data_IF_436881701488
#
_entry.id   IF_436881701488
#
_cell.length_a   1.000
_cell.length_b   1.000
_cell.length_c   1.000
_cell.angle_alpha   90.00
_cell.angle_beta   90.00
_cell.angle_gamma   90.00
#
_symmetry.space_group_name_H-M   'P 1'
#
loop_
_entity.id
_entity.type
_entity.pdbx_description
1 polymer ?
#
# COMPACT_ATOMS: atom_id res chain seq x y z
N UNK A 1 -23.47 82.79 0.51
CA UNK A 1 -22.97 83.47 2.16
C UNK A 1 -23.24 82.36 2.92
N UNK A 2 -22.56 81.70 4.09
CA UNK A 2 -21.38 82.07 5.06
C UNK A 2 -20.31 81.05 5.17
N UNK A 3 -19.10 81.70 5.09
CA UNK A 3 -17.76 81.61 5.52
C UNK A 3 -17.50 80.25 6.38
N UNK A 4 -16.98 79.16 5.77
CA UNK A 4 -15.26 78.65 5.68
C UNK A 4 -14.40 78.05 7.08
N UNK A 5 -13.74 77.39 6.86
CA UNK A 5 -12.61 77.21 8.04
C UNK A 5 -13.31 76.10 9.21
N UNK A 6 -12.52 75.00 9.38
CA UNK A 6 -11.12 75.10 10.41
C UNK A 6 -11.16 73.60 10.46
N UNK A 7 -9.56 73.11 9.78
CA UNK A 7 -8.67 72.29 10.15
C UNK A 7 -9.03 70.80 11.18
N UNK A 8 -8.97 69.57 10.89
CA UNK A 8 -7.67 68.86 11.12
C UNK A 8 -8.02 67.31 10.84
N UNK A 9 -7.46 66.38 10.26
CA UNK A 9 -6.35 65.75 11.13
C UNK A 9 -5.86 64.25 10.35
N UNK A 10 -5.02 64.78 10.03
CA UNK A 10 -3.59 63.11 9.90
C UNK A 10 -4.21 62.27 8.56
N UNK A 11 -2.17 62.19 7.38
CA UNK A 11 -2.69 61.36 7.14
C UNK A 11 -1.48 60.45 7.92
N UNK A 12 -2.34 58.75 8.34
CA UNK A 12 -1.69 57.64 8.79
C UNK A 12 -1.56 56.98 7.48
N UNK A 13 -0.15 57.52 6.78
CA UNK A 13 0.44 56.52 6.22
C UNK A 13 0.57 55.13 6.64
N UNK A 14 0.04 54.02 7.12
CA UNK A 14 0.42 52.89 7.42
C UNK A 14 1.64 52.11 6.17
N UNK A 15 3.00 51.98 6.91
CA UNK A 15 3.89 51.16 6.60
C UNK A 15 3.45 49.73 7.00
N UNK A 16 3.01 48.98 6.20
CA UNK A 16 2.80 47.68 6.67
C UNK A 16 4.29 47.15 5.91
N UNK A 17 5.17 47.32 7.32
CA UNK A 17 7.08 46.33 6.97
C UNK A 17 6.10 44.48 7.71
N UNK A 18 6.41 44.20 6.38
CA UNK A 18 6.25 42.93 6.14
C UNK A 18 7.31 42.17 6.85
N UNK A 19 7.53 41.60 7.93
CA UNK A 19 8.90 40.78 8.75
C UNK A 19 8.32 39.55 8.62
N UNK A 20 9.21 38.71 7.55
CA UNK A 20 8.65 37.43 6.91
C UNK A 20 9.74 36.58 7.72
N UNK A 21 8.87 35.80 8.69
CA UNK A 21 9.97 34.91 9.45
C UNK A 21 10.11 34.13 9.20
N UNK A 22 11.09 33.33 8.34
CA UNK A 22 11.33 32.09 8.10
C UNK A 22 10.69 30.73 8.81
N UNK A 23 9.57 29.99 8.25
CA UNK A 23 8.63 28.86 9.04
C UNK A 23 9.69 27.45 8.90
N UNK A 24 10.69 27.50 9.88
CA UNK A 24 11.27 25.97 9.62
C UNK A 24 10.12 25.13 9.67
N UNK A 25 10.47 24.28 8.44
CA UNK A 25 9.40 23.27 8.42
C UNK A 25 10.47 21.80 8.26
N UNK A 26 10.34 21.22 9.40
CA UNK A 26 11.24 20.01 9.65
C UNK A 26 11.13 19.29 8.24
N UNK A 27 12.06 18.66 8.08
CA UNK A 27 11.86 17.56 6.88
C UNK A 27 10.96 16.19 6.96
N UNK A 28 9.82 16.37 6.23
CA UNK A 28 9.09 15.41 6.10
C UNK A 28 9.52 14.17 5.57
N UNK A 29 10.44 13.18 6.57
CA UNK A 29 11.20 12.22 6.30
C UNK A 29 9.76 11.05 5.74
N UNK A 30 9.69 11.08 4.58
CA UNK A 30 8.62 10.22 4.05
C UNK A 30 9.77 7.97 4.26
N UNK A 31 9.24 7.84 5.49
CA UNK A 31 10.08 6.11 4.86
C UNK A 31 9.44 5.83 4.42
N UNK A 32 10.18 5.55 2.91
CA UNK A 32 9.23 4.83 2.17
C UNK A 32 10.11 3.01 2.55
N UNK A 33 8.80 2.50 3.38
CA UNK A 33 9.35 0.89 3.82
C UNK A 33 9.34 0.06 2.73
N UNK A 34 10.01 -0.50 2.37
CA UNK A 34 10.20 -1.64 1.06
C UNK A 34 9.22 -3.31 1.79
N UNK A 35 8.13 -2.84 0.59
CA UNK A 35 7.49 -4.28 1.11
C UNK A 35 7.97 -5.75 1.70
N UNK A 36 7.58 -6.16 2.49
CA UNK A 36 7.88 -8.01 3.18
C UNK A 36 8.51 -8.21 2.22
N UNK A 37 9.29 -9.28 2.59
CA UNK A 37 10.15 -10.34 1.00
C UNK A 37 8.57 -11.35 0.62
N UNK A 38 7.80 -11.60 1.23
CA UNK A 38 6.93 -12.59 1.51
C UNK A 38 5.93 -11.73 -0.13
N UNK A 39 5.79 -10.60 0.35
CA UNK A 39 4.48 -9.73 -0.52
C UNK A 39 4.58 -9.98 -2.20
N UNK A 40 5.79 -10.24 -2.65
CA UNK A 40 6.10 -10.78 -4.16
C UNK A 40 5.05 -12.18 -4.34
N UNK A 41 5.77 -12.74 -3.67
CA UNK A 41 5.03 -14.33 -3.61
C UNK A 41 3.43 -14.33 -3.66
N UNK A 42 2.99 -13.26 -2.69
CA UNK A 42 1.71 -12.95 -1.92
C UNK A 42 0.82 -12.56 -3.75
N UNK A 43 1.85 -11.48 -4.52
CA UNK A 43 0.81 -11.19 -5.77
C UNK A 43 1.08 -12.12 -6.74
N UNK A 44 1.84 -12.82 -6.76
CA UNK A 44 1.84 -14.22 -7.65
C UNK A 44 1.13 -15.08 -7.06
N UNK A 45 0.54 -15.80 -6.05
CA UNK A 45 -0.38 -16.37 -5.54
C UNK A 45 -1.47 -16.47 -6.12
N UNK A 46 -2.00 -14.82 -5.63
CA UNK A 46 -3.50 -13.83 -6.23
C UNK A 46 -3.56 -14.01 -7.55
N UNK A 47 -2.66 -13.60 -8.68
CA UNK A 47 -2.86 -13.77 -10.19
C UNK A 47 -3.09 -14.81 -10.40
N UNK A 48 -2.10 -16.20 -9.92
CA UNK A 48 -2.17 -17.90 -10.82
C UNK A 48 -3.84 -18.16 -9.94
N UNK A 49 -4.51 -17.91 -8.65
CA UNK A 49 -5.14 -18.25 -8.71
C UNK A 49 -6.70 -17.24 -9.23
N UNK A 50 -6.68 -16.31 -9.28
CA UNK A 50 -7.49 -16.18 -9.84
C UNK A 50 -7.58 -15.81 -11.80
N UNK A 51 -6.65 -16.30 -12.25
CA UNK A 51 -6.37 -17.21 -13.36
C UNK A 51 -7.23 -18.82 -13.74
N UNK A 52 -6.71 -19.19 -12.29
CA UNK A 52 -7.62 -20.81 -12.42
C UNK A 52 -9.11 -20.80 -12.03
N UNK A 53 -9.79 -19.64 -11.02
CA UNK A 53 -11.52 -19.62 -10.56
C UNK A 53 -11.07 -18.09 -11.54
N UNK A 54 -11.47 -18.02 -12.79
CA UNK A 54 -11.99 -16.72 -13.55
C UNK A 54 -13.36 -16.35 -12.78
N UNK A 55 -13.68 -16.63 -12.34
CA UNK A 55 -15.58 -16.65 -11.99
C UNK A 55 -15.70 -16.27 -10.45
N UNK A 56 -14.53 -16.62 -9.82
CA UNK A 56 -14.32 -16.47 -8.12
C UNK A 56 -13.76 -15.27 -7.58
N UNK A 57 -14.32 -14.33 -6.78
CA UNK A 57 -13.11 -13.13 -6.31
C UNK A 57 -12.70 -13.61 -4.87
N UNK A 58 -11.57 -13.15 -4.58
CA UNK A 58 -10.33 -13.28 -3.55
C UNK A 58 -11.20 -12.42 -2.55
N UNK A 59 -11.60 -13.34 -1.83
CA UNK A 59 -12.24 -11.91 -0.96
C UNK A 59 -11.31 -11.75 1.00
N UNK A 60 -10.70 -12.76 0.60
CA UNK A 60 -9.33 -12.45 1.98
C UNK A 60 -8.35 -13.36 1.80
N UNK A 61 -7.40 -13.07 2.33
CA UNK A 61 -6.01 -13.21 1.92
C UNK A 61 -5.23 -13.52 2.99
N UNK A 62 -4.20 -14.50 3.64
CA UNK A 62 -3.38 -15.16 4.52
C UNK A 62 -2.18 -15.51 4.14
N UNK A 63 -1.28 -15.10 4.49
CA UNK A 63 0.67 -15.74 4.30
C UNK A 63 0.64 -16.41 5.58
N UNK A 64 0.66 -17.74 5.39
CA UNK A 64 0.56 -19.01 6.44
C UNK A 64 2.34 -19.40 7.14
N UNK A 65 3.47 -18.57 6.12
CA UNK A 65 4.83 -18.82 6.37
C UNK A 65 5.96 -19.30 4.91
N UNK A 66 6.46 -19.04 5.52
CA UNK A 66 7.91 -19.62 4.72
C UNK A 66 8.91 -20.70 5.55
N UNK A 67 9.43 -21.40 4.29
CA UNK A 67 9.73 -22.63 4.75
C UNK A 67 11.60 -22.89 3.47
N UNK A 68 12.47 -22.43 4.64
CA UNK A 68 13.50 -22.48 3.34
C UNK A 68 14.62 -23.87 3.79
N UNK A 69 15.08 -24.11 2.39
CA UNK A 69 16.24 -24.87 1.80
C UNK A 69 17.35 -24.61 1.87
N UNK A 70 18.32 -25.83 1.40
CA UNK A 70 19.34 -25.09 0.38
C UNK A 70 19.19 -23.90 -0.46
N UNK A 71 18.75 -24.61 -1.32
CA UNK A 71 18.02 -24.21 -2.36
C UNK A 71 17.06 -23.98 -3.16
N UNK A 72 16.35 -23.85 -2.21
CA UNK A 72 14.75 -23.71 -2.72
C UNK A 72 13.94 -22.82 -1.68
N UNK A 73 13.02 -22.00 -1.36
CA UNK A 73 12.37 -21.45 -0.82
C UNK A 73 10.67 -21.64 -1.31
N UNK A 74 9.70 -22.05 -0.10
CA UNK A 74 8.71 -21.93 0.00
C UNK A 74 7.83 -21.36 0.81
N UNK A 75 6.62 -20.42 -0.03
CA UNK A 75 6.16 -19.28 0.49
C UNK A 75 4.61 -20.08 0.38
N UNK A 76 3.67 -19.97 1.52
CA UNK A 76 2.91 -20.88 1.98
C UNK A 76 1.30 -19.84 2.13
N UNK A 77 0.26 -19.25 1.27
CA UNK A 77 -0.78 -18.66 0.97
C UNK A 77 -2.12 -19.70 1.55
N UNK A 78 -3.18 -19.02 2.07
CA UNK A 78 -4.72 -18.90 2.04
C UNK A 78 -5.19 -18.37 1.57
N UNK A 79 -5.95 -18.37 0.59
CA UNK A 79 -6.65 -17.03 -0.01
C UNK A 79 -8.14 -17.57 -0.18
N UNK A 80 -9.02 -16.50 0.70
CA UNK A 80 -10.61 -17.34 0.32
C UNK A 80 -11.00 -16.68 -0.66
N UNK A 81 -11.84 -17.70 -1.53
CA UNK A 81 -12.53 -17.16 -2.54
C UNK A 81 -14.25 -17.11 -2.75
N UNK A 82 -14.69 -16.51 -3.53
CA UNK A 82 -16.01 -16.47 -3.59
C UNK A 82 -16.75 -16.78 -4.89
N UNK A 83 -17.44 -17.40 -5.25
CA UNK A 83 -18.50 -17.31 -6.03
C UNK A 83 -20.25 -17.77 -6.02
N UNK A 84 -20.26 -16.61 -6.21
CA UNK A 84 -22.10 -16.33 -5.99
C UNK A 84 -21.86 -16.50 -4.36
N UNK A 85 -23.07 -17.70 -4.04
CA UNK A 85 -22.74 -17.67 -2.49
C UNK A 85 -21.95 -18.86 -2.32
N UNK A 86 -21.20 -19.77 -2.54
CA UNK A 86 -20.23 -20.75 -2.48
C UNK A 86 -18.63 -20.11 -2.06
N UNK A 87 -18.74 -19.83 -0.91
CA UNK A 87 -16.97 -19.59 -0.15
C UNK A 87 -16.23 -20.42 -0.12
N UNK A 88 -14.89 -21.21 -0.30
CA UNK A 88 -14.16 -21.92 -0.41
C UNK A 88 -12.36 -21.34 -0.51
N UNK A 89 -11.41 -21.85 0.51
CA UNK A 89 -10.18 -21.99 0.87
C UNK A 89 -9.37 -22.41 -0.77
N UNK A 90 -8.34 -21.59 -0.72
CA UNK A 90 -7.47 -22.43 -1.65
C UNK A 90 -6.27 -22.00 -0.90
N UNK A 91 -5.21 -23.32 -0.39
CA UNK A 91 -3.83 -23.47 0.07
C UNK A 91 -3.23 -22.86 -1.47
N UNK A 92 -2.31 -22.28 -1.47
CA UNK A 92 -1.45 -21.81 -2.69
C UNK A 92 0.25 -21.77 -2.02
N UNK A 93 0.86 -23.28 -2.41
CA UNK A 93 2.32 -22.87 -2.69
C UNK A 93 2.99 -22.86 -3.10
N UNK A 94 4.30 -21.94 -3.35
CA UNK A 94 5.10 -21.24 -4.23
C UNK A 94 6.17 -21.82 -3.94
N UNK A 95 7.24 -22.64 -4.66
CA UNK A 95 8.71 -22.88 -4.40
C UNK A 95 9.32 -22.29 -5.47
N UNK A 96 10.48 -21.58 -5.14
CA UNK A 96 11.40 -20.89 -6.27
C UNK A 96 12.84 -21.41 -5.53
N UNK A 97 13.90 -21.05 -6.45
CA UNK A 97 14.83 -21.35 -6.02
C UNK A 97 15.39 -19.80 -5.05
N UNK A 98 16.32 -20.10 -4.01
CA UNK A 98 16.64 -19.46 -3.35
C UNK A 98 17.07 -18.30 -3.61
N UNK A 99 18.44 -18.36 -4.50
CA UNK A 99 19.57 -17.37 -5.04
C UNK A 99 18.98 -16.61 -6.39
N UNK A 100 18.19 -17.14 -7.19
CA UNK A 100 17.70 -17.00 -8.76
C UNK A 100 16.09 -16.21 -8.72
N UNK A 101 15.35 -16.84 -7.39
CA UNK A 101 14.01 -16.42 -7.91
C UNK A 101 13.20 -16.81 -8.62
N UNK A 102 13.42 -18.06 -9.51
CA UNK A 102 13.00 -18.52 -10.27
C UNK A 102 12.37 -19.29 -9.82
N UNK A 103 10.78 -19.47 -10.19
CA UNK A 103 9.85 -20.19 -9.78
C UNK A 103 9.68 -21.93 -10.23
N UNK A 104 9.87 -22.49 -9.28
CA UNK A 104 9.95 -23.98 -9.60
C UNK A 104 8.73 -24.25 -9.55
N UNK A 105 7.59 -24.60 -8.63
CA UNK A 105 6.71 -24.70 -8.88
C UNK A 105 5.29 -23.92 -8.02
N UNK A 106 4.41 -24.03 -8.47
CA UNK A 106 3.12 -23.90 -7.91
C UNK A 106 2.01 -24.09 -7.96
N UNK A 107 1.66 -25.27 -6.62
CA UNK A 107 0.57 -25.90 -5.98
C UNK A 107 -0.50 -25.64 -5.50
N UNK A 108 -1.67 -25.26 -5.67
CA UNK A 108 -3.09 -25.19 -5.68
C UNK A 108 -4.07 -26.31 -4.88
N UNK A 109 -4.21 -26.86 -3.66
CA UNK A 109 -5.25 -26.99 -3.35
C UNK A 109 -6.35 -26.45 -2.83
N UNK A 110 -7.58 -26.52 -3.47
CA UNK A 110 -9.02 -26.41 -2.83
C UNK A 110 -9.18 -27.10 -1.05
N UNK A 111 -9.79 -26.12 -0.22
CA UNK A 111 -10.62 -26.83 0.65
C UNK A 111 -11.84 -25.94 0.83
N UNK A 112 -12.40 -27.12 1.41
CA UNK A 112 -13.49 -26.41 2.72
C UNK A 112 -12.87 -25.70 3.55
N UNK A 113 -14.28 -24.92 4.05
CA UNK A 113 -13.86 -23.68 5.13
C UNK A 113 -12.55 -24.01 6.07
#
# INVERSE_FOLDING_TARGET
MRFILLKLFIAVGIYFTVNSVPIYTPPVVSTIQEPPAYAKWGMLAIKETQAKYPNASIIDYLHQGRESNKDSTIEKFKLWLKNGDHEFGVFVTIEFTTDTEEVVNIEMQETSR
#
